data_IF_001268446778
#
_entry.id   IF_001268446778
#
_cell.length_a   1.000
_cell.length_b   1.000
_cell.length_c   1.000
_cell.angle_alpha   90.00
_cell.angle_beta   90.00
_cell.angle_gamma   90.00
#
_symmetry.space_group_name_H-M   'P 1'
#
loop_
_entity.id
_entity.type
_entity.pdbx_description
1 polymer ?
#
# COMPACT_ATOMS: atom_id res chain seq x y z
N UNK A 1 -42.80 42.04 51.15
CA UNK A 1 -41.72 41.51 50.86
C UNK A 1 -42.03 41.12 49.50
N UNK A 2 -41.48 41.72 48.52
CA UNK A 2 -40.08 41.58 47.84
C UNK A 2 -39.74 40.94 47.16
N UNK A 3 -39.31 41.33 45.51
CA UNK A 3 -38.71 41.29 44.23
C UNK A 3 -38.43 39.83 44.11
N UNK A 4 -38.43 39.78 42.59
CA UNK A 4 -37.35 39.01 41.69
C UNK A 4 -37.72 38.82 40.25
N UNK A 5 -37.08 39.95 39.43
CA UNK A 5 -36.92 39.72 38.08
C UNK A 5 -36.69 38.04 37.84
N UNK A 6 -36.60 38.04 36.20
CA UNK A 6 -36.72 37.91 34.87
C UNK A 6 -36.12 37.45 33.76
N UNK A 7 -36.42 37.79 32.54
CA UNK A 7 -35.79 37.43 31.64
C UNK A 7 -36.34 35.81 30.62
N UNK A 8 -36.87 36.35 29.70
CA UNK A 8 -37.66 35.94 28.39
C UNK A 8 -36.26 35.38 27.99
N UNK A 9 -36.45 33.71 27.42
CA UNK A 9 -35.23 33.41 26.67
C UNK A 9 -36.37 32.81 25.25
N UNK A 10 -36.05 33.92 24.27
CA UNK A 10 -36.12 33.25 22.70
C UNK A 10 -35.64 32.50 21.84
N UNK A 11 -36.68 31.01 21.44
CA UNK A 11 -35.90 30.30 20.89
C UNK A 11 -36.13 29.93 19.33
N UNK A 12 -35.07 30.41 18.85
CA UNK A 12 -34.30 30.78 17.83
C UNK A 12 -34.37 29.68 16.77
N UNK A 13 -34.68 28.96 16.07
CA UNK A 13 -35.18 28.12 15.63
C UNK A 13 -33.82 27.90 14.08
N UNK A 14 -32.79 27.35 13.87
CA UNK A 14 -32.34 27.33 12.62
C UNK A 14 -32.78 26.83 11.35
N UNK A 15 -33.28 27.14 10.43
CA UNK A 15 -33.58 27.24 9.31
C UNK A 15 -32.51 26.14 8.58
N UNK A 16 -33.35 25.31 7.69
CA UNK A 16 -32.00 23.97 6.95
C UNK A 16 -31.48 24.92 5.62
N UNK A 17 -30.34 24.66 5.30
CA UNK A 17 -29.42 25.07 4.48
C UNK A 17 -30.08 24.34 2.52
N UNK A 18 -30.09 24.90 1.57
CA UNK A 18 -30.02 24.23 0.75
C UNK A 18 -28.81 22.91 0.48
N UNK A 19 -28.92 21.78 -0.63
CA UNK A 19 -28.14 21.45 -0.78
C UNK A 19 -27.14 22.06 -2.13
N UNK A 20 -25.85 21.23 -2.45
CA UNK A 20 -25.41 22.28 -3.29
C UNK A 20 -25.85 21.22 -4.48
N UNK A 21 -25.14 22.12 -5.93
CA UNK A 21 -25.51 21.38 -6.81
C UNK A 21 -24.53 20.07 -7.60
N UNK A 22 -25.14 19.73 -7.76
CA UNK A 22 -24.24 17.84 -8.64
C UNK A 22 -23.36 18.96 -9.58
N UNK A 23 -22.14 18.22 -9.59
CA UNK A 23 -21.63 18.78 -10.77
C UNK A 23 -21.69 17.80 -12.53
N UNK A 24 -22.53 18.07 -13.15
CA UNK A 24 -22.92 17.72 -14.67
C UNK A 24 -21.53 17.29 -15.41
N UNK A 25 -21.26 16.02 -15.35
CA UNK A 25 -20.49 15.31 -16.25
C UNK A 25 -20.63 15.41 -17.51
N UNK A 26 -19.10 16.09 -18.15
CA UNK A 26 -19.03 16.38 -19.91
C UNK A 26 -18.31 15.34 -20.27
N UNK A 27 -19.09 13.78 -20.35
CA UNK A 27 -17.93 12.68 -20.84
C UNK A 27 -18.85 12.99 -22.38
N UNK A 28 -19.81 13.31 -23.02
CA UNK A 28 -20.38 13.13 -24.26
C UNK A 28 -20.05 13.53 -25.70
N UNK A 29 -18.64 14.58 -25.26
CA UNK A 29 -18.13 15.24 -26.73
C UNK A 29 -16.88 15.27 -27.19
N UNK A 30 -16.47 13.92 -27.19
CA UNK A 30 -15.03 13.14 -27.57
C UNK A 30 -15.77 11.66 -28.44
N UNK A 31 -16.34 11.65 -29.31
CA UNK A 31 -15.82 10.28 -30.38
C UNK A 31 -16.78 10.59 -32.10
N UNK A 32 -15.87 11.32 -32.01
CA UNK A 32 -15.70 11.84 -33.35
C UNK A 32 -14.46 13.01 -34.18
N UNK A 33 -13.44 11.85 -34.34
CA UNK A 33 -12.24 12.12 -34.85
C UNK A 33 -12.02 10.79 -35.94
N UNK A 34 -11.75 11.29 -37.09
CA UNK A 34 -12.02 10.19 -37.96
C UNK A 34 -10.44 9.00 -38.06
N UNK A 35 -10.76 7.67 -38.22
CA UNK A 35 -10.07 7.00 -38.35
C UNK A 35 -9.47 6.71 -39.35
N UNK A 36 -8.76 7.40 -40.35
CA UNK A 36 -8.38 8.18 -41.40
C UNK A 36 -6.93 9.15 -41.68
N UNK A 37 -5.61 8.73 -41.50
CA UNK A 37 -4.60 9.02 -41.99
C UNK A 37 -3.54 8.84 -40.92
N UNK A 38 -2.87 7.18 -41.09
CA UNK A 38 -1.54 7.52 -40.24
C UNK A 38 -0.86 6.93 -41.56
N UNK A 39 -0.18 7.78 -42.18
CA UNK A 39 1.28 7.40 -43.15
C UNK A 39 2.51 6.63 -42.85
N UNK A 40 2.53 5.41 -43.28
CA UNK A 40 3.80 4.37 -43.04
C UNK A 40 5.00 5.46 -43.01
N UNK A 41 5.51 5.95 -41.89
CA UNK A 41 6.69 6.24 -41.45
C UNK A 41 7.31 4.97 -40.78
N UNK A 42 8.24 3.98 -41.70
CA UNK A 42 9.11 3.20 -41.31
C UNK A 42 10.18 4.19 -40.61
N UNK A 43 10.72 4.56 -39.41
CA UNK A 43 12.16 4.63 -39.50
C UNK A 43 12.29 3.33 -38.51
N UNK A 44 13.68 2.94 -38.77
CA UNK A 44 14.49 1.84 -38.03
C UNK A 44 14.62 2.25 -36.79
N UNK A 45 14.05 2.09 -35.59
CA UNK A 45 14.23 1.69 -34.21
C UNK A 45 15.92 1.59 -33.87
N UNK A 46 16.62 2.27 -33.83
CA UNK A 46 18.15 2.19 -32.73
C UNK A 46 17.33 0.98 -31.58
N UNK A 47 18.06 0.01 -32.10
CA UNK A 47 17.46 -1.51 -30.75
C UNK A 47 18.89 -0.95 -29.76
N UNK A 48 18.33 -0.58 -28.62
CA UNK A 48 18.82 -0.32 -26.77
C UNK A 48 19.93 -1.88 -26.79
N UNK A 49 21.19 -1.22 -26.66
CA UNK A 49 22.27 -2.05 -26.56
C UNK A 49 21.75 -2.80 -25.37
N UNK A 50 21.98 -4.04 -24.88
CA UNK A 50 21.66 -4.92 -23.94
C UNK A 50 22.89 -4.80 -23.23
N UNK A 51 22.97 -3.34 -22.28
CA UNK A 51 24.31 -3.79 -21.03
C UNK A 51 23.67 -4.98 -20.29
N UNK A 52 24.49 -6.33 -20.90
CA UNK A 52 24.73 -7.51 -20.18
C UNK A 52 24.39 -7.09 -17.95
N UNK A 53 23.75 -6.51 -17.59
CA UNK A 53 23.65 -7.30 -16.07
C UNK A 53 24.36 -8.28 -15.99
N UNK A 54 25.10 -8.52 -15.02
CA UNK A 54 25.67 -10.22 -14.84
C UNK A 54 23.89 -10.92 -13.83
N UNK A 55 23.47 -11.57 -14.52
CA UNK A 55 22.33 -12.48 -13.86
C UNK A 55 23.43 -12.90 -12.69
N UNK A 56 22.87 -12.52 -11.40
CA UNK A 56 22.99 -13.49 -10.58
C UNK A 56 21.39 -13.90 -10.40
N UNK A 57 21.37 -15.05 -10.83
CA UNK A 57 19.94 -15.87 -11.06
C UNK A 57 19.90 -16.36 -9.40
N UNK A 58 18.88 -16.45 -8.71
CA UNK A 58 18.47 -16.13 -7.85
C UNK A 58 18.62 -17.58 -7.49
N UNK A 59 18.43 -18.05 -6.69
CA UNK A 59 18.16 -19.64 -6.58
C UNK A 59 17.07 -20.14 -7.03
N UNK A 60 16.81 -21.38 -8.21
CA UNK A 60 15.44 -21.10 -8.47
C UNK A 60 14.36 -21.82 -6.95
N UNK A 61 13.04 -20.84 -7.39
CA UNK A 61 12.68 -21.63 -6.05
C UNK A 61 12.06 -22.41 -6.15
N UNK A 62 12.83 -23.59 -6.85
CA UNK A 62 11.76 -24.69 -6.83
C UNK A 62 12.17 -25.40 -5.47
N UNK A 63 13.57 -25.11 -5.20
CA UNK A 63 14.56 -25.76 -3.97
C UNK A 63 13.22 -25.81 -2.45
N UNK A 64 12.37 -24.94 -2.30
CA UNK A 64 11.32 -25.02 -1.12
C UNK A 64 9.70 -25.54 -1.98
N UNK A 65 9.90 -26.39 -2.94
CA UNK A 65 8.86 -26.27 -3.40
C UNK A 65 7.98 -27.65 -2.92
N UNK A 66 8.57 -28.42 -2.17
CA UNK A 66 8.44 -29.59 -1.43
C UNK A 66 8.07 -29.54 0.20
N UNK A 67 7.56 -28.21 0.22
CA UNK A 67 6.85 -28.37 1.82
C UNK A 67 5.72 -27.94 1.80
N UNK A 68 4.96 -29.05 2.01
CA UNK A 68 3.86 -29.55 2.55
C UNK A 68 3.78 -28.53 3.54
N UNK A 69 2.85 -26.94 3.05
CA UNK A 69 2.30 -26.14 4.06
C UNK A 69 1.42 -26.55 5.06
N UNK A 70 2.08 -26.44 6.61
CA UNK A 70 1.10 -27.37 7.89
C UNK A 70 0.08 -26.48 7.46
N UNK A 71 -1.02 -27.37 7.83
CA UNK A 71 -2.74 -26.73 7.92
C UNK A 71 -3.08 -25.68 8.43
N UNK A 72 -2.87 -24.51 8.39
CA UNK A 72 -3.22 -23.45 8.97
C UNK A 72 -4.53 -22.14 8.60
N UNK A 73 -4.70 -22.20 9.72
CA UNK A 73 -5.80 -20.34 8.98
C UNK A 73 -5.49 -20.12 7.77
N UNK A 74 -6.20 -19.65 7.05
CA UNK A 74 -5.88 -18.66 5.77
C UNK A 74 -5.47 -17.74 6.08
N UNK A 75 -5.19 -16.81 5.33
CA UNK A 75 -4.51 -15.43 5.85
C UNK A 75 -5.14 -14.48 6.44
N UNK A 76 -6.31 -14.28 5.77
CA UNK A 76 -7.57 -13.90 6.15
C UNK A 76 -8.79 -14.20 7.33
N UNK A 77 -8.15 -15.39 7.74
CA UNK A 77 -8.99 -15.93 8.57
C UNK A 77 -9.39 -15.41 9.84
N UNK A 78 -8.70 -14.41 10.10
CA UNK A 78 -9.20 -13.53 11.60
C UNK A 78 -10.46 -12.77 10.76
N UNK A 79 -10.18 -11.94 10.04
CA UNK A 79 -11.06 -10.66 9.36
C UNK A 79 -12.24 -11.70 9.02
N UNK A 80 -12.30 -13.06 8.35
CA UNK A 80 -13.83 -13.87 8.35
C UNK A 80 -14.79 -13.92 9.59
N UNK A 81 -13.21 -14.35 10.82
CA UNK A 81 -14.22 -14.46 11.61
C UNK A 81 -15.61 -13.38 12.46
N UNK A 82 -14.02 -12.00 12.39
CA UNK A 82 -15.13 -10.96 12.36
C UNK A 82 -16.24 -10.68 11.66
N UNK A 83 -16.41 -10.68 10.76
CA UNK A 83 -17.70 -10.65 9.64
C UNK A 83 -18.54 -11.61 10.32
N UNK A 84 -18.39 -13.05 10.52
CA UNK A 84 -19.17 -13.96 10.62
C UNK A 84 -20.13 -13.90 12.21
N UNK A 85 -18.84 -13.12 13.33
CA UNK A 85 -19.66 -13.10 14.15
C UNK A 85 -20.65 -11.92 14.31
N UNK A 86 -20.25 -10.81 13.49
CA UNK A 86 -21.30 -9.30 13.24
C UNK A 86 -22.83 -10.07 12.42
N UNK A 87 -22.60 -11.44 11.31
CA UNK A 87 -23.98 -10.89 11.29
C UNK A 87 -24.55 -12.60 12.07
N UNK A 88 -23.86 -13.42 12.68
CA UNK A 88 -24.39 -13.96 13.85
C UNK A 88 -25.36 -13.29 15.38
N UNK A 89 -25.02 -12.05 14.89
CA UNK A 89 -25.47 -11.23 16.35
C UNK A 89 -26.43 -10.02 15.36
N UNK A 90 -26.55 -10.22 14.43
CA UNK A 90 -27.21 -8.99 13.73
C UNK A 90 -28.23 -9.90 12.56
N UNK A 91 -28.45 -10.87 12.37
CA UNK A 91 -29.41 -11.77 11.40
C UNK A 91 -29.58 -13.06 11.72
N UNK A 92 -31.34 -13.11 11.67
CA UNK A 92 -31.62 -14.24 12.10
C UNK A 92 -32.05 -15.01 10.82
N UNK A 93 -32.29 -16.56 10.86
CA UNK A 93 -33.20 -17.06 9.53
C UNK A 93 -33.90 -16.47 8.40
N UNK A 94 -34.66 -15.50 9.07
CA UNK A 94 -36.12 -14.96 8.45
C UNK A 94 -35.86 -13.54 8.16
N UNK A 95 -34.52 -12.76 8.83
CA UNK A 95 -34.34 -11.48 8.84
C UNK A 95 -32.97 -10.88 8.05
N UNK A 96 -32.22 -10.66 7.38
CA UNK A 96 -31.08 -10.09 6.52
C UNK A 96 -30.91 -8.78 6.88
N UNK A 97 -31.93 -7.85 6.90
CA UNK A 97 -31.87 -6.58 7.37
C UNK A 97 -30.55 -6.17 7.84
N UNK A 98 -29.93 -6.87 8.62
CA UNK A 98 -29.04 -6.56 9.83
C UNK A 98 -28.03 -6.62 8.98
N UNK A 99 -27.79 -7.53 7.71
CA UNK A 99 -26.19 -7.74 7.43
C UNK A 99 -25.25 -6.27 7.21
N UNK A 100 -27.10 -5.05 6.99
CA UNK A 100 -26.15 -3.79 6.09
C UNK A 100 -25.44 -3.16 7.76
N UNK A 101 -25.53 -3.82 9.12
CA UNK A 101 -24.36 -3.13 9.89
C UNK A 101 -23.03 -3.51 10.06
N UNK A 102 -23.09 -4.74 9.39
CA UNK A 102 -21.89 -5.42 9.00
C UNK A 102 -20.80 -5.14 8.26
N UNK A 103 -21.15 -3.67 7.25
CA UNK A 103 -20.33 -3.29 6.22
C UNK A 103 -18.81 -3.11 6.63
N UNK A 104 -18.63 -2.41 7.87
CA UNK A 104 -17.02 -2.36 8.18
C UNK A 104 -16.03 -3.59 8.58
N UNK A 105 -16.75 -4.55 9.54
CA UNK A 105 -15.81 -6.04 8.88
C UNK A 105 -16.11 -6.77 7.61
N UNK A 106 -16.87 -6.96 6.95
CA UNK A 106 -17.13 -7.15 5.52
C UNK A 106 -16.04 -6.38 4.49
N UNK A 107 -15.78 -4.98 4.59
CA UNK A 107 -14.90 -4.23 3.99
C UNK A 107 -13.09 -4.36 4.37
N UNK A 108 -13.39 -4.51 5.62
CA UNK A 108 -11.42 -5.01 6.16
C UNK A 108 -11.52 -6.63 5.71
N UNK A 109 -12.51 -7.50 5.26
CA UNK A 109 -12.30 -8.69 5.20
C UNK A 109 -11.69 -8.67 3.64
N UNK A 110 -12.52 -8.04 2.66
CA UNK A 110 -12.23 -7.86 1.51
C UNK A 110 -10.69 -6.85 1.00
N UNK A 111 -10.47 -6.11 2.25
CA UNK A 111 -9.74 -5.31 2.53
C UNK A 111 -8.16 -6.45 2.24
N UNK A 112 -8.44 -7.38 3.36
CA UNK A 112 -7.26 -8.65 3.40
C UNK A 112 -6.90 -9.32 1.92
N UNK A 113 -8.34 -9.60 1.34
CA UNK A 113 -8.48 -10.87 0.07
C UNK A 113 -7.76 -9.73 -1.07
N UNK A 114 -7.85 -8.20 -1.34
CA UNK A 114 -7.29 -7.87 -1.93
C UNK A 114 -6.88 -6.84 -2.10
N UNK A 115 -6.05 -6.27 -1.62
CA UNK A 115 -5.49 -4.98 -0.63
C UNK A 115 -5.75 -3.86 -1.75
N UNK A 116 -6.73 -3.53 -2.15
CA UNK A 116 -7.03 -2.61 -2.93
C UNK A 116 -6.37 -0.86 -2.35
N UNK A 117 -6.78 -0.85 -0.89
CA UNK A 117 -6.80 0.31 -0.52
C UNK A 117 -5.39 0.49 0.28
N UNK A 118 -4.54 -0.31 0.44
CA UNK A 118 -3.23 -0.76 0.70
C UNK A 118 -2.31 -0.41 -0.62
N UNK A 119 -3.32 -0.90 -1.94
CA UNK A 119 -2.02 -0.60 -3.36
C UNK A 119 -2.76 0.93 -3.65
N UNK A 120 -3.45 1.24 -3.83
CA UNK A 120 -3.99 2.56 -3.81
C UNK A 120 -2.81 3.43 -2.73
N UNK A 121 -2.75 3.17 -1.71
CA UNK A 121 -1.95 4.19 -0.64
C UNK A 121 -0.44 4.10 -1.23
N UNK A 122 0.16 2.81 -1.39
CA UNK A 122 1.43 2.76 -1.69
C UNK A 122 1.51 3.37 -3.04
N UNK A 123 0.71 3.59 -3.91
CA UNK A 123 0.87 4.01 -5.27
C UNK A 123 0.94 5.40 -5.21
N UNK A 124 0.25 6.09 -4.02
CA UNK A 124 0.19 8.02 -3.87
C UNK A 124 1.42 8.01 -2.92
N UNK A 125 2.15 7.20 -2.15
CA UNK A 125 3.11 7.51 -1.53
C UNK A 125 4.50 7.38 -2.87
N UNK A 126 4.34 6.24 -3.66
CA UNK A 126 5.42 6.18 -4.33
C UNK A 126 5.69 7.48 -5.47
N UNK A 127 4.37 7.91 -5.68
CA UNK A 127 4.04 9.08 -6.35
C UNK A 127 4.77 10.56 -5.68
N UNK A 128 4.20 11.07 -4.77
CA UNK A 128 4.84 11.61 -3.54
C UNK A 128 6.53 11.54 -3.53
N UNK A 129 6.90 10.24 -3.06
CA UNK A 129 8.38 10.23 -2.87
C UNK A 129 9.33 10.51 -4.30
N UNK A 130 8.69 9.96 -5.31
CA UNK A 130 9.15 10.32 -6.65
C UNK A 130 9.08 11.99 -6.83
N UNK A 131 8.42 12.31 -6.52
CA UNK A 131 8.11 14.03 -6.48
C UNK A 131 9.38 14.89 -6.07
N UNK A 132 8.98 14.01 -4.67
CA UNK A 132 10.41 14.68 -3.64
C UNK A 132 11.77 14.59 -3.49
N UNK A 133 12.03 13.14 -4.32
CA UNK A 133 12.99 12.77 -4.80
C UNK A 133 13.71 14.17 -6.02
N UNK A 134 12.88 14.48 -7.04
CA UNK A 134 12.88 15.11 -8.03
C UNK A 134 13.15 16.74 -7.57
N UNK A 135 12.56 16.96 -6.26
CA UNK A 135 12.87 18.10 -5.78
C UNK A 135 14.24 18.37 -4.62
N UNK A 136 14.39 17.45 -4.14
CA UNK A 136 15.13 17.17 -2.92
C UNK A 136 16.88 16.67 -3.41
N UNK A 137 17.61 17.33 -2.42
CA UNK A 137 19.06 17.31 -2.63
C UNK A 137 19.20 15.61 -1.98
N UNK A 138 20.03 15.15 -2.80
CA UNK A 138 20.68 12.96 -2.81
C UNK A 138 20.99 12.99 -1.64
N UNK A 139 21.49 14.08 -1.05
CA UNK A 139 22.20 13.87 0.37
C UNK A 139 21.28 13.06 1.44
N UNK A 140 20.32 13.31 0.84
CA UNK A 140 18.83 12.22 1.82
C UNK A 140 19.17 10.96 1.72
N UNK A 141 20.06 10.22 0.91
CA UNK A 141 20.24 8.99 0.82
C UNK A 141 20.89 8.07 1.54
N UNK A 142 20.54 7.35 1.77
CA UNK A 142 20.74 6.53 3.28
C UNK A 142 22.39 5.89 2.48
N UNK A 143 23.27 6.03 3.57
CA UNK A 143 24.94 6.24 3.20
C UNK A 143 25.13 4.78 2.98
N UNK A 144 25.75 4.07 2.84
CA UNK A 144 26.27 2.98 2.95
C UNK A 144 26.96 2.09 4.10
N UNK A 145 27.19 3.27 4.56
CA UNK A 145 27.49 2.75 6.18
C UNK A 145 26.19 2.02 7.19
N UNK A 146 24.90 2.98 6.98
CA UNK A 146 23.63 2.52 7.46
C UNK A 146 23.08 1.11 7.24
N UNK A 147 23.26 1.10 5.85
CA UNK A 147 22.89 -0.17 4.84
C UNK A 147 23.62 -0.84 5.44
N UNK A 148 25.08 -0.89 5.61
CA UNK A 148 26.11 -2.19 6.45
C UNK A 148 25.27 -2.53 7.86
N UNK A 149 24.91 -1.27 9.10
CA UNK A 149 24.31 -1.89 10.04
C UNK A 149 23.67 -2.87 9.68
N UNK A 150 22.55 -2.69 8.66
CA UNK A 150 21.29 -3.89 8.89
C UNK A 150 21.70 -4.89 8.34
N UNK A 151 23.34 -5.15 8.66
CA UNK A 151 23.73 -6.96 8.36
C UNK A 151 23.51 -7.08 6.50
N UNK A 152 23.13 -6.22 5.76
CA UNK A 152 22.90 -6.97 4.08
C UNK A 152 24.06 -6.17 3.36
N UNK A 153 25.28 -5.68 4.04
CA UNK A 153 26.70 -5.71 4.03
C UNK A 153 27.74 -6.06 4.16
N UNK A 154 28.53 -7.13 3.95
CA UNK A 154 29.56 -7.66 4.89
C UNK A 154 30.72 -6.10 4.88
N UNK A 155 30.33 -5.69 6.26
CA UNK A 155 30.91 -4.93 7.06
C UNK A 155 32.40 -5.52 7.77
N UNK A 156 33.57 -5.07 6.97
CA UNK A 156 34.81 -5.06 7.85
C UNK A 156 34.90 -5.47 9.19
N UNK A 157 35.79 -6.47 9.82
CA UNK A 157 35.48 -6.94 11.64
C UNK A 157 36.30 -5.47 11.99
N UNK A 158 36.46 -4.77 11.31
CA UNK A 158 37.48 -3.29 12.71
C UNK A 158 36.17 -2.46 12.74
N UNK A 159 34.88 -2.40 12.06
CA UNK A 159 34.06 -1.42 11.74
C UNK A 159 32.93 -1.87 12.60
N UNK A 160 32.99 -3.21 12.81
CA UNK A 160 32.34 -4.13 13.76
C UNK A 160 32.88 -4.00 15.50
N UNK A 161 33.75 -3.78 15.65
CA UNK A 161 34.19 -3.93 16.91
C UNK A 161 34.34 -5.18 17.43
N UNK A 162 35.17 -5.83 16.50
CA UNK A 162 35.30 -7.60 16.80
C UNK A 162 36.13 -7.62 16.90
N UNK A 163 36.78 -8.01 18.09
CA UNK A 163 38.14 -8.24 18.54
C UNK A 163 38.15 -9.75 18.77
N UNK A 164 38.88 -9.93 17.19
CA UNK A 164 38.77 -11.52 16.66
C UNK A 164 40.07 -11.88 18.26
N UNK A 165 39.26 -13.14 18.81
CA UNK A 165 40.54 -13.74 19.43
C UNK A 165 41.54 -14.29 18.32
N UNK A 166 42.81 -13.92 19.19
CA UNK A 166 43.59 -14.48 17.91
C UNK A 166 44.01 -16.11 18.04
N UNK A 167 42.78 -17.12 18.95
CA UNK A 167 43.00 -18.26 18.50
C UNK A 167 42.26 -18.95 17.69
N UNK A 168 41.43 -18.03 16.73
CA UNK A 168 40.87 -18.68 15.61
C UNK A 168 41.19 -18.29 14.44
N UNK A 169 41.43 -19.25 12.94
CA UNK A 169 41.84 -19.51 12.28
C UNK A 169 41.34 -19.06 11.36
N UNK A 170 41.75 -17.56 10.81
CA UNK A 170 40.77 -17.10 9.67
C UNK A 170 41.31 -18.30 8.16
N UNK A 171 39.96 -18.12 7.53
CA UNK A 171 39.91 -18.73 5.97
C UNK A 171 40.00 -17.40 5.13
N UNK A 172 41.34 -17.29 4.48
CA UNK A 172 41.29 -15.91 3.48
C UNK A 172 41.18 -16.66 2.46
N UNK A 173 40.00 -15.96 1.93
CA UNK A 173 39.71 -16.14 0.61
C UNK A 173 40.60 -15.95 -0.80
N UNK A 174 40.76 -16.77 -1.29
CA UNK A 174 42.26 -16.49 -2.50
C UNK A 174 41.72 -15.91 -3.61
N UNK A 175 42.61 -15.03 -4.00
CA UNK A 175 42.71 -13.89 -5.17
C UNK A 175 42.46 -14.46 -6.60
#
# INVERSE_FOLDING_TARGET
MSSGYGLAGGTSSPSPSPPPPHPTNPQHLIVSVSLSLFPSLLLPFPRPTQHATPSRNPPSLGAYANKKKPPGPSRCYPFWQELLACYVVNTSAEDDSGKRKCVAPLEDYYECLHHRKEAARAAALQVAYRRAEAQGDRSSAKNAGEIRSLGLLEASDEEKHIKKPSLLPSMSTNK
#
